data_IF_474366297630
#
_entry.id   IF_474366297630
#
_cell.length_a   1.000
_cell.length_b   1.000
_cell.length_c   1.000
_cell.angle_alpha   90.00
_cell.angle_beta   90.00
_cell.angle_gamma   90.00
#
_symmetry.space_group_name_H-M   'P 1'
#
loop_
_entity.id
_entity.type
_entity.pdbx_description
1 polymer ?
#
# COMPACT_ATOMS: atom_id res chain seq x y z
N UNK A 1 -8.59 20.21 -2.49
CA UNK A 1 -8.24 19.18 -1.60
C UNK A 1 -9.56 17.71 -1.07
N UNK A 2 -9.18 16.53 -1.76
CA UNK A 2 -10.27 15.30 -1.72
C UNK A 2 -10.21 14.57 -0.84
N UNK A 3 -10.90 14.36 0.12
CA UNK A 3 -11.35 13.16 1.00
C UNK A 3 -11.59 12.10 1.10
N UNK A 4 -11.24 11.00 1.26
CA UNK A 4 -11.60 9.72 1.20
C UNK A 4 -10.89 8.59 2.21
N UNK A 5 -11.80 7.96 2.52
CA UNK A 5 -11.32 6.78 3.17
C UNK A 5 -10.39 5.47 2.79
N UNK A 6 -9.45 5.72 3.42
CA UNK A 6 -8.06 4.32 2.65
C UNK A 6 -7.56 3.59 3.84
N UNK A 7 -7.80 1.98 2.72
CA UNK A 7 -7.43 1.24 3.49
C UNK A 7 -6.57 0.28 2.62
N UNK A 8 -5.48 -0.08 3.18
CA UNK A 8 -4.23 -0.61 2.39
C UNK A 8 -4.14 -1.65 3.64
N UNK A 9 -4.07 -3.28 2.53
CA UNK A 9 -3.88 -4.74 3.54
C UNK A 9 -2.93 -5.43 2.59
N UNK A 10 -1.81 -5.91 3.59
CA UNK A 10 -0.90 -6.36 2.95
C UNK A 10 -0.55 -7.93 3.31
N UNK A 11 -0.29 -8.70 2.21
CA UNK A 11 -0.58 -10.21 2.80
C UNK A 11 1.24 -10.78 1.99
N UNK A 12 1.65 -11.06 2.92
CA UNK A 12 3.37 -11.76 3.01
C UNK A 12 3.33 -13.07 2.33
N UNK A 13 4.24 -13.68 1.89
CA UNK A 13 4.35 -15.20 1.23
C UNK A 13 5.81 -15.45 1.58
N UNK A 14 5.76 -16.41 1.80
CA UNK A 14 7.70 -17.33 2.06
C UNK A 14 8.17 -15.82 3.12
N UNK A 15 9.33 -16.01 3.44
CA UNK A 15 10.26 -15.49 4.72
C UNK A 15 10.43 -13.99 4.32
N UNK A 16 9.70 -13.05 4.30
CA UNK A 16 9.84 -11.28 4.36
C UNK A 16 10.18 -11.04 5.94
N UNK A 17 11.16 -10.34 5.51
CA UNK A 17 11.99 -9.64 6.83
C UNK A 17 11.58 -8.35 7.12
N UNK A 18 11.18 -7.62 5.87
CA UNK A 18 10.87 -6.24 6.47
C UNK A 18 9.70 -6.07 5.03
N UNK A 19 8.96 -5.10 5.06
CA UNK A 19 8.29 -4.34 3.82
C UNK A 19 7.76 -2.98 4.48
N UNK A 20 8.20 -2.48 3.46
CA UNK A 20 8.09 -0.86 3.33
C UNK A 20 7.14 -0.08 2.41
N UNK A 21 5.71 0.35 2.93
CA UNK A 21 4.80 0.76 1.98
C UNK A 21 4.89 2.92 2.48
N UNK A 22 4.71 3.21 1.30
CA UNK A 22 4.72 4.84 1.02
C UNK A 22 3.38 5.49 0.58
N UNK A 23 2.71 6.30 0.81
CA UNK A 23 2.29 7.05 0.37
C UNK A 23 1.73 8.20 -0.66
N UNK A 24 2.16 8.62 -1.84
CA UNK A 24 2.48 10.01 -2.58
C UNK A 24 1.45 10.29 -3.20
N UNK A 25 1.56 11.58 -3.21
CA UNK A 25 0.42 12.64 -3.68
C UNK A 25 1.63 14.02 -4.17
N UNK A 26 1.06 15.23 -4.68
CA UNK A 26 1.95 16.14 -5.26
C UNK A 26 2.30 17.27 -4.42
N UNK A 27 1.66 16.67 -3.07
CA UNK A 27 2.06 17.22 -1.82
C UNK A 27 3.20 17.08 -1.27
N UNK A 28 3.19 15.66 -1.15
CA UNK A 28 3.75 14.77 -0.09
C UNK A 28 4.23 13.23 -0.56
N UNK A 29 5.72 13.62 -1.04
CA UNK A 29 6.77 12.17 -1.69
C UNK A 29 6.82 11.94 -0.37
N UNK A 30 6.94 10.63 -0.33
CA UNK A 30 7.18 9.38 0.95
C UNK A 30 6.68 9.25 2.10
N UNK A 31 5.58 9.45 1.65
CA UNK A 31 4.49 9.22 3.52
C UNK A 31 4.78 7.73 3.88
N UNK A 32 5.13 7.26 4.62
CA UNK A 32 5.54 6.33 4.90
C UNK A 32 4.38 5.83 6.00
N UNK A 33 3.48 4.58 6.11
CA UNK A 33 2.72 3.69 6.39
C UNK A 33 2.92 2.83 7.70
N UNK A 34 2.91 3.42 8.92
CA UNK A 34 3.62 3.02 9.85
C UNK A 34 2.06 2.22 10.68
N UNK A 35 2.30 1.68 12.29
CA UNK A 35 1.33 0.97 12.99
C UNK A 35 0.21 0.08 12.68
N UNK A 36 0.30 -0.99 12.04
CA UNK A 36 -0.01 -1.76 11.35
C UNK A 36 -0.45 -2.76 11.81
N UNK A 37 -2.36 -2.96 12.23
CA UNK A 37 -3.65 -3.98 12.76
C UNK A 37 -3.05 -5.59 11.66
N UNK A 38 -3.29 -6.31 12.24
CA UNK A 38 -3.38 -7.34 12.09
C UNK A 38 -4.58 -8.28 12.37
N UNK A 39 -5.24 -8.95 11.61
CA UNK A 39 -6.54 -9.48 10.80
C UNK A 39 -6.15 -10.79 11.68
N UNK A 40 -7.20 -11.28 12.28
CA UNK A 40 -7.29 -12.69 12.13
C UNK A 40 -6.97 -13.75 11.21
N UNK A 41 -6.78 -13.55 9.65
CA UNK A 41 -6.62 -14.31 8.77
C UNK A 41 -5.22 -13.66 8.25
N UNK A 42 -4.43 -13.54 8.96
CA UNK A 42 -2.68 -13.31 9.36
C UNK A 42 -2.33 -12.50 8.62
N UNK A 43 -3.38 -12.06 7.52
CA UNK A 43 -2.90 -10.25 6.93
C UNK A 43 -2.87 -9.17 7.78
N UNK A 44 -1.77 -7.93 7.42
CA UNK A 44 -1.71 -6.78 8.31
C UNK A 44 -2.39 -5.93 7.42
N UNK A 45 -3.03 -4.74 8.22
CA UNK A 45 -3.81 -3.64 7.40
C UNK A 45 -3.48 -2.37 8.25
N UNK A 46 -4.19 -1.10 7.28
CA UNK A 46 -4.11 -0.15 8.11
C UNK A 46 -5.38 1.06 7.40
N UNK A 47 -6.23 1.10 8.04
CA UNK A 47 -7.09 2.28 7.76
C UNK A 47 -6.79 3.93 8.39
N UNK A 48 -6.96 4.21 7.17
CA UNK A 48 -6.47 6.09 7.12
C UNK A 48 -8.06 6.60 6.72
N UNK A 49 -8.95 7.18 8.13
CA UNK A 49 -10.15 7.46 7.69
C UNK A 49 -10.01 9.00 7.35
N UNK A 50 -10.65 9.58 6.47
CA UNK A 50 -10.79 10.76 6.18
C UNK A 50 -9.12 11.55 5.58
N UNK A 51 -8.90 10.58 4.87
CA UNK A 51 -6.89 10.43 3.94
C UNK A 51 -7.66 11.82 3.35
N UNK A 52 -6.81 12.91 3.06
CA UNK A 52 -6.51 14.13 2.45
C UNK A 52 -5.66 13.90 1.62
N UNK A 53 -5.92 14.44 0.10
CA UNK A 53 -4.65 14.45 -1.25
C UNK A 53 -4.94 15.95 -1.53
N UNK A 54 -4.25 16.40 -2.03
CA UNK A 54 -4.35 18.00 -2.95
C UNK A 54 -4.95 17.04 -4.46
N UNK A 55 -4.76 16.97 -4.81
CA UNK A 55 -4.83 16.25 -6.24
C UNK A 55 -6.24 15.19 -6.20
N UNK A 56 -6.30 14.51 -7.51
CA UNK A 56 -6.97 13.82 -7.64
C UNK A 56 -6.63 12.11 -7.89
N UNK A 57 -5.34 11.94 -7.05
CA UNK A 57 -4.23 10.90 -7.67
C UNK A 57 -3.38 10.66 -6.30
N UNK A 58 -3.34 9.11 -5.81
CA UNK A 58 -2.66 8.49 -5.19
C UNK A 58 -1.54 7.45 -5.55
N UNK A 59 0.00 7.98 -5.61
CA UNK A 59 0.37 6.54 -6.22
C UNK A 59 1.21 5.75 -4.48
N UNK A 60 0.90 4.54 -4.69
CA UNK A 60 1.54 3.92 -3.82
C UNK A 60 2.53 2.56 -3.58
N UNK A 61 3.82 3.06 -3.37
CA UNK A 61 5.04 2.44 -3.49
C UNK A 61 4.84 0.96 -2.55
N UNK A 62 5.52 -0.01 -2.36
CA UNK A 62 5.49 -1.02 -2.11
C UNK A 62 7.09 -1.69 -2.59
N UNK A 63 7.96 -1.78 -1.09
CA UNK A 63 8.81 -2.91 -1.01
C UNK A 63 8.75 -3.53 -0.05
N UNK A 64 9.97 -4.84 -0.31
CA UNK A 64 10.31 -5.80 0.84
C UNK A 64 11.58 -5.88 0.61
N UNK A 65 12.41 -6.93 1.78
CA UNK A 65 13.43 -7.27 1.84
C UNK A 65 13.20 -9.01 2.37
N UNK A 66 14.11 -10.16 2.06
CA UNK A 66 13.84 -11.37 2.67
C UNK A 66 14.46 -11.89 1.91
N UNK A 67 14.27 -13.18 1.59
CA UNK A 67 14.45 -14.28 0.97
C UNK A 67 14.27 -14.88 -0.42
N UNK A 68 15.04 -15.54 -1.49
CA UNK A 68 14.43 -15.51 -2.98
C UNK A 68 13.23 -15.87 -2.96
N UNK A 69 12.33 -15.81 -4.08
CA UNK A 69 10.71 -16.80 -3.68
C UNK A 69 10.27 -16.15 -3.19
N UNK A 70 10.22 -15.33 -1.93
CA UNK A 70 9.30 -14.66 -1.38
C UNK A 70 8.64 -13.28 -1.68
N UNK A 71 7.41 -13.04 -1.50
CA UNK A 71 6.83 -11.65 -2.00
C UNK A 71 5.63 -10.96 -1.12
N UNK A 72 5.50 -9.71 -1.37
CA UNK A 72 4.61 -8.64 -0.42
C UNK A 72 3.56 -8.67 -1.47
N UNK A 73 2.29 -8.85 -1.35
CA UNK A 73 1.15 -8.37 -1.61
C UNK A 73 0.29 -7.39 -1.37
N UNK A 74 0.09 -5.70 -1.93
CA UNK A 74 -1.13 -4.86 -1.57
C UNK A 74 -1.98 -4.61 -2.22
N UNK A 75 -3.41 -5.09 -1.13
CA UNK A 75 -4.37 -4.92 -2.31
C UNK A 75 -4.92 -3.61 -1.26
N UNK A 76 -5.52 -2.63 -2.30
CA UNK A 76 -6.01 -1.35 -1.89
C UNK A 76 -7.37 -0.53 -2.15
N UNK A 77 -7.62 -0.60 -1.18
CA UNK A 77 -9.50 -0.38 -0.69
C UNK A 77 -9.74 1.48 -0.73
N UNK A 78 -10.32 1.85 -1.53
CA UNK A 78 -10.91 3.18 -1.45
C UNK A 78 -12.42 2.81 -1.36
N UNK A 79 -13.00 3.91 -0.01
CA UNK A 79 -14.55 4.65 -0.03
C UNK A 79 -14.99 2.80 0.12
N UNK A 80 -14.49 1.69 0.83
CA UNK A 80 -14.64 0.54 0.70
C UNK A 80 -14.90 -0.54 -0.16
N UNK A 81 -14.36 0.54 -1.27
CA UNK A 81 -14.33 -0.09 -2.72
C UNK A 81 -12.70 -1.31 -3.46
N UNK A 82 -12.64 -2.02 -3.35
CA UNK A 82 -11.17 -2.89 -3.53
C UNK A 82 -10.79 -2.06 -4.78
N UNK A 83 -9.80 -1.58 -4.89
CA UNK A 83 -8.94 -1.55 -6.47
C UNK A 83 -8.56 -2.88 -7.25
N UNK A 84 -9.03 -2.77 -8.21
CA UNK A 84 -8.72 -4.11 -9.29
C UNK A 84 -6.93 -4.62 -9.57
N UNK A 85 -5.78 -2.93 -9.35
CA UNK A 85 -5.01 -3.33 -9.32
C UNK A 85 -4.34 -3.63 -8.13
N UNK A 86 -3.75 -4.77 -7.25
CA UNK A 86 -2.76 -5.18 -6.40
C UNK A 86 -1.07 -4.70 -6.86
N UNK A 87 -0.36 -4.54 -5.85
CA UNK A 87 0.85 -4.34 -5.80
C UNK A 87 1.57 -5.27 -5.57
N UNK A 88 2.86 -5.88 -6.42
CA UNK A 88 3.30 -6.44 -5.98
C UNK A 88 4.88 -6.92 -5.93
N UNK A 89 5.20 -6.60 -4.67
CA UNK A 89 6.85 -6.84 -4.71
C UNK A 89 7.93 -7.96 -4.34
N UNK A 90 8.70 -8.11 -4.91
CA UNK A 90 9.30 -9.39 -4.30
C UNK A 90 10.93 -8.74 -3.76
N UNK A 91 11.72 -9.22 -2.95
CA UNK A 91 12.89 -9.35 -2.46
C UNK A 91 14.30 -9.09 -3.52
N UNK A 92 14.12 -9.77 -4.72
CA UNK A 92 14.57 -9.09 -5.82
C UNK A 92 14.26 -8.04 -7.23
N UNK A 93 13.62 -7.61 -6.74
CA UNK A 93 12.75 -6.07 -7.12
C UNK A 93 13.92 -4.93 -7.02
N UNK A 94 14.61 -4.13 -8.14
CA UNK A 94 16.03 -3.30 -7.59
C UNK A 94 15.26 -1.91 -7.82
N UNK A 95 13.61 -1.84 -7.73
CA UNK A 95 13.20 -0.47 -7.77
C UNK A 95 11.75 -0.69 -7.10
N UNK A 96 11.14 0.00 -6.08
CA UNK A 96 9.76 -0.11 -5.45
C UNK A 96 8.52 -0.11 -6.98
N UNK A 97 7.92 -1.75 -6.50
CA UNK A 97 6.55 -1.88 -6.90
C UNK A 97 5.65 -1.09 -6.86
N UNK A 98 4.86 -0.07 -7.44
CA UNK A 98 3.67 0.69 -7.60
C UNK A 98 2.47 0.97 -8.60
N UNK A 99 1.60 1.41 -8.11
CA UNK A 99 0.41 1.59 -9.17
C UNK A 99 -0.33 2.86 -8.15
N UNK A 100 -0.49 3.51 -9.46
CA UNK A 100 -1.15 4.71 -9.40
C UNK A 100 -2.95 4.82 -8.94
N UNK A 101 -3.32 5.35 -8.37
CA UNK A 101 -5.03 5.29 -8.43
C UNK A 101 -5.44 6.68 -8.02
N UNK A 102 -6.62 6.83 -9.21
CA UNK A 102 -7.41 7.99 -9.43
C UNK A 102 -8.68 7.97 -8.50
N UNK A 103 -8.66 9.28 -7.61
CA UNK A 103 -10.03 9.04 -7.09
C UNK A 103 -11.04 9.95 -7.46
N UNK A 104 -11.67 9.39 -7.75
CA UNK A 104 -13.46 9.46 -7.97
C UNK A 104 -14.05 9.74 -6.72
N UNK A 105 -13.95 10.82 -5.99
CA UNK A 105 -14.42 12.25 -5.10
C UNK A 105 -16.16 12.36 -5.80
#
# INVERSE_FOLDING_TARGET
MKEFDLEIRVITFGSILTTKIFLEDSTNESNRVLDWDIHQDGYRFKKLEKYQIKDSNLDIFVACQGIEGGYVSCEVIINGKKMEKKIKAKPTDKIYAHEYYTINT
#
